data_IF_017368966251
#
_entry.id   IF_017368966251
#
_cell.length_a   1.000
_cell.length_b   1.000
_cell.length_c   1.000
_cell.angle_alpha   90.00
_cell.angle_beta   90.00
_cell.angle_gamma   90.00
#
_symmetry.space_group_name_H-M   'P 1'
#
loop_
_entity.id
_entity.type
_entity.pdbx_description
1 polymer ?
#
# COMPACT_ATOMS: atom_id res chain seq x y z
N UNK A 1 -1.92 -15.31 -28.14
CA UNK A 1 -3.16 -15.87 -27.44
C UNK A 1 -4.33 -16.34 -28.51
N UNK A 2 -4.61 -17.67 -28.62
CA UNK A 2 -5.74 -17.77 -29.63
C UNK A 2 -7.35 -17.64 -29.24
N UNK A 3 -7.45 -16.30 -30.01
CA UNK A 3 -9.07 -15.37 -29.93
C UNK A 3 -10.51 -16.52 -30.30
N UNK A 4 -11.01 -17.13 -28.94
CA UNK A 4 -12.89 -17.20 -29.40
C UNK A 4 -13.30 -16.80 -30.36
N UNK A 5 -14.07 -17.70 -30.93
CA UNK A 5 -14.75 -16.75 -31.74
C UNK A 5 -16.55 -16.67 -30.76
N UNK A 6 -16.79 -15.54 -31.18
CA UNK A 6 -18.21 -15.11 -30.35
C UNK A 6 -19.28 -16.53 -30.14
N UNK A 7 -19.22 -17.31 -31.64
CA UNK A 7 -20.21 -18.28 -31.69
C UNK A 7 -19.50 -19.81 -30.68
N UNK A 8 -18.44 -19.81 -30.57
CA UNK A 8 -17.87 -21.28 -29.74
C UNK A 8 -17.88 -20.16 -28.24
N UNK A 9 -17.56 -19.04 -27.83
CA UNK A 9 -17.50 -18.89 -26.93
C UNK A 9 -19.24 -18.92 -26.15
N UNK A 10 -20.45 -18.47 -27.29
CA UNK A 10 -22.19 -19.03 -26.72
C UNK A 10 -22.26 -20.47 -26.68
N UNK A 11 -21.40 -21.47 -27.37
CA UNK A 11 -21.35 -23.07 -26.80
C UNK A 11 -20.95 -23.08 -25.73
N UNK A 12 -19.99 -22.73 -25.38
CA UNK A 12 -19.21 -22.79 -24.16
C UNK A 12 -19.74 -22.52 -22.46
N UNK A 13 -20.51 -21.44 -22.96
CA UNK A 13 -21.52 -20.60 -21.82
C UNK A 13 -22.86 -21.38 -21.88
N UNK A 14 -23.06 -21.70 -23.00
CA UNK A 14 -23.95 -22.98 -22.58
C UNK A 14 -23.91 -24.14 -21.90
N UNK A 15 -22.41 -24.99 -22.12
CA UNK A 15 -22.20 -26.06 -21.63
C UNK A 15 -21.85 -25.90 -20.24
N UNK A 16 -21.36 -24.56 -19.87
CA UNK A 16 -21.19 -24.47 -18.47
C UNK A 16 -22.24 -23.69 -17.87
N UNK A 17 -22.99 -23.52 -18.30
CA UNK A 17 -24.86 -23.31 -17.49
C UNK A 17 -25.25 -24.57 -17.25
N UNK A 18 -26.09 -25.41 -18.60
CA UNK A 18 -26.24 -26.49 -18.75
C UNK A 18 -25.75 -27.85 -17.71
N UNK A 19 -24.57 -27.70 -17.74
CA UNK A 19 -23.45 -28.52 -17.37
C UNK A 19 -23.83 -29.83 -18.05
N UNK A 20 -24.17 -30.27 -19.12
CA UNK A 20 -24.20 -31.35 -20.12
C UNK A 20 -24.02 -30.85 -21.37
N UNK A 21 -23.34 -31.65 -22.30
CA UNK A 21 -23.81 -31.14 -23.84
C UNK A 21 -24.67 -31.06 -24.14
N UNK A 22 -25.63 -32.17 -23.81
CA UNK A 22 -26.74 -32.50 -24.16
C UNK A 22 -27.91 -31.59 -24.42
N UNK A 23 -27.64 -31.18 -22.92
CA UNK A 23 -28.91 -29.45 -22.47
C UNK A 23 -28.33 -28.78 -23.15
N UNK A 24 -27.01 -28.39 -23.38
CA UNK A 24 -26.67 -27.68 -24.31
C UNK A 24 -27.09 -27.35 -26.14
N UNK A 25 -27.30 -28.45 -26.34
CA UNK A 25 -27.77 -28.89 -28.09
C UNK A 25 -29.34 -28.96 -27.95
N UNK A 26 -29.95 -28.65 -26.65
CA UNK A 26 -31.70 -28.42 -26.72
C UNK A 26 -31.53 -27.15 -26.44
N UNK A 27 -30.84 -26.72 -25.76
CA UNK A 27 -30.94 -24.85 -25.40
C UNK A 27 -30.47 -24.07 -26.69
N UNK A 28 -29.03 -24.61 -27.58
CA UNK A 28 -29.04 -23.61 -28.39
C UNK A 28 -29.77 -24.31 -29.92
N UNK A 29 -30.35 -25.43 -29.99
CA UNK A 29 -31.38 -25.89 -30.69
C UNK A 29 -29.84 -26.66 -31.95
N UNK A 30 -29.20 -27.10 -31.52
CA UNK A 30 -28.18 -27.66 -32.39
C UNK A 30 -28.06 -29.13 -32.29
N UNK A 31 -27.02 -29.73 -33.12
CA UNK A 31 -26.85 -31.10 -32.79
C UNK A 31 -25.61 -31.17 -32.03
N UNK A 32 -26.14 -32.39 -31.13
CA UNK A 32 -24.66 -32.45 -30.44
C UNK A 32 -23.81 -32.79 -30.93
N UNK A 33 -23.74 -33.52 -31.87
CA UNK A 33 -22.29 -33.49 -32.66
C UNK A 33 -21.87 -32.07 -33.33
N UNK A 34 -22.20 -30.79 -33.70
CA UNK A 34 -22.01 -30.29 -33.44
C UNK A 34 -21.47 -28.79 -32.19
N UNK A 35 -21.74 -29.32 -30.87
CA UNK A 35 -21.82 -28.74 -29.97
C UNK A 35 -20.12 -30.00 -29.50
N UNK A 36 -20.02 -31.23 -29.51
CA UNK A 36 -18.56 -31.96 -29.01
C UNK A 36 -17.59 -31.30 -29.92
N UNK A 37 -18.41 -31.31 -31.26
CA UNK A 37 -16.83 -30.73 -32.26
C UNK A 37 -16.36 -29.42 -31.76
N UNK A 38 -16.84 -28.68 -31.65
CA UNK A 38 -16.51 -27.38 -31.55
C UNK A 38 -15.94 -27.26 -30.08
N UNK A 39 -16.40 -28.09 -28.98
CA UNK A 39 -15.79 -28.04 -27.58
C UNK A 39 -14.60 -28.64 -27.97
N UNK A 40 -14.40 -29.49 -28.71
CA UNK A 40 -12.89 -30.68 -28.64
C UNK A 40 -12.18 -29.61 -29.68
N UNK A 41 -12.42 -28.51 -30.51
CA UNK A 41 -12.00 -27.72 -31.27
C UNK A 41 -11.04 -26.86 -29.86
N UNK A 42 -12.04 -26.30 -28.91
CA UNK A 42 -11.65 -24.64 -27.85
C UNK A 42 -11.05 -25.68 -26.85
N UNK A 43 -10.97 -27.02 -26.93
CA UNK A 43 -10.11 -27.68 -26.11
C UNK A 43 -8.74 -27.34 -26.79
N UNK A 44 -8.39 -28.23 -27.66
CA UNK A 44 -7.40 -28.04 -28.60
C UNK A 44 -6.48 -26.62 -28.45
N UNK A 45 -7.17 -25.97 -29.17
CA UNK A 45 -6.70 -24.24 -28.84
C UNK A 45 -6.43 -24.13 -27.62
N UNK A 46 -7.16 -24.07 -26.55
CA UNK A 46 -6.07 -23.83 -25.55
C UNK A 46 -5.46 -24.76 -24.50
N UNK A 47 -5.50 -25.77 -24.96
CA UNK A 47 -4.59 -26.69 -24.66
C UNK A 47 -5.37 -27.82 -23.27
N UNK A 48 -6.55 -27.78 -22.81
CA UNK A 48 -7.19 -28.00 -22.02
C UNK A 48 -8.11 -29.27 -22.06
N UNK A 49 -7.72 -30.13 -21.14
CA UNK A 49 -8.73 -31.98 -21.74
C UNK A 49 -9.29 -32.01 -20.53
N UNK A 50 -9.71 -30.75 -19.64
CA UNK A 50 -10.77 -31.37 -18.18
C UNK A 50 -11.99 -30.34 -18.57
N UNK A 51 -12.96 -30.45 -18.19
CA UNK A 51 -14.43 -29.51 -17.83
C UNK A 51 -14.15 -28.45 -17.09
N UNK A 52 -13.39 -28.67 -15.80
CA UNK A 52 -13.02 -28.02 -14.64
C UNK A 52 -12.54 -26.85 -14.88
N UNK A 53 -11.01 -27.13 -15.81
CA UNK A 53 -10.30 -25.97 -16.50
C UNK A 53 -10.85 -25.39 -17.61
N UNK A 54 -11.80 -25.97 -18.39
CA UNK A 54 -12.86 -24.85 -19.34
C UNK A 54 -13.35 -23.93 -18.73
N UNK A 55 -14.21 -24.47 -17.33
CA UNK A 55 -14.92 -23.44 -16.51
C UNK A 55 -13.81 -22.62 -15.80
N UNK A 56 -12.86 -23.11 -15.38
CA UNK A 56 -11.77 -22.09 -14.86
C UNK A 56 -11.48 -20.83 -15.46
N UNK A 57 -11.22 -21.70 -17.05
CA UNK A 57 -10.87 -20.51 -18.15
C UNK A 57 -11.82 -19.41 -18.34
N UNK A 58 -13.28 -20.01 -18.33
CA UNK A 58 -14.99 -19.52 -18.80
C UNK A 58 -15.10 -18.07 -17.60
N UNK A 59 -14.71 -18.44 -16.62
CA UNK A 59 -14.98 -17.83 -15.33
C UNK A 59 -13.75 -16.72 -15.63
N UNK A 60 -12.52 -16.94 -15.57
CA UNK A 60 -11.42 -15.93 -16.05
C UNK A 60 -11.79 -14.99 -17.58
N UNK A 61 -12.31 -15.64 -18.09
CA UNK A 61 -12.75 -14.42 -19.15
C UNK A 61 -14.16 -13.98 -18.56
N UNK A 62 -15.43 -14.21 -18.39
CA UNK A 62 -16.39 -13.68 -18.27
C UNK A 62 -16.35 -12.65 -16.90
N UNK A 63 -15.83 -12.91 -15.70
CA UNK A 63 -15.18 -12.12 -14.81
C UNK A 63 -13.88 -11.06 -14.96
N UNK A 64 -13.17 -11.27 -15.88
CA UNK A 64 -12.20 -10.84 -16.07
C UNK A 64 -11.01 -10.59 -15.12
N UNK A 65 -10.67 -12.00 -14.49
CA UNK A 65 -9.79 -12.60 -13.52
C UNK A 65 -8.72 -11.93 -13.53
N UNK A 66 -7.84 -11.54 -14.71
CA UNK A 66 -6.89 -10.65 -14.84
C UNK A 66 -6.60 -9.67 -13.94
N UNK A 67 -7.44 -8.85 -13.22
CA UNK A 67 -7.43 -7.78 -12.83
C UNK A 67 -7.97 -8.19 -11.30
N UNK A 68 -8.86 -9.34 -11.48
CA UNK A 68 -9.49 -9.43 -9.63
C UNK A 68 -8.47 -10.44 -9.04
N UNK A 69 -7.67 -11.29 -9.77
CA UNK A 69 -6.53 -12.08 -8.38
C UNK A 69 -5.34 -10.91 -8.43
N UNK A 70 -4.84 -10.16 -9.33
CA UNK A 70 -4.20 -8.60 -8.97
C UNK A 70 -4.87 -8.05 -7.88
N UNK A 71 -5.54 -7.60 -8.08
CA UNK A 71 -6.79 -7.14 -6.64
C UNK A 71 -6.48 -8.17 -5.61
N UNK A 72 -6.60 -9.16 -5.64
CA UNK A 72 -7.12 -9.37 -4.60
C UNK A 72 -5.50 -10.35 -3.73
N UNK A 73 -4.44 -10.49 -4.75
CA UNK A 73 -2.91 -10.29 -3.98
C UNK A 73 -2.70 -8.95 -3.63
N UNK A 74 -2.66 -8.20 -3.96
CA UNK A 74 -2.81 -6.98 -3.64
C UNK A 74 -2.85 -6.53 -2.09
N UNK A 75 -4.63 -6.55 -2.06
CA UNK A 75 -5.51 -6.90 -0.99
C UNK A 75 -4.95 -7.36 0.08
N UNK A 76 -4.01 -8.81 -0.31
CA UNK A 76 -4.12 -9.87 0.97
C UNK A 76 -2.43 -9.33 1.37
N UNK A 77 -1.58 -9.14 0.30
CA UNK A 77 0.06 -8.20 0.86
C UNK A 77 -0.61 -6.83 1.70
N UNK A 78 -1.50 -6.10 1.44
CA UNK A 78 -1.66 -4.45 2.17
C UNK A 78 -1.72 -5.25 3.61
N UNK A 79 -2.37 -6.25 3.62
CA UNK A 79 -3.62 -7.24 5.10
C UNK A 79 -2.28 -7.57 5.76
N UNK A 80 -1.12 -8.31 5.21
CA UNK A 80 -0.18 -8.88 5.79
C UNK A 80 0.98 -8.04 6.16
N UNK A 81 1.16 -6.71 5.65
CA UNK A 81 1.84 -5.63 6.08
C UNK A 81 0.97 -5.00 6.81
N UNK A 82 -0.14 -4.69 7.22
CA UNK A 82 -0.90 -4.21 8.56
C UNK A 82 -0.25 -5.20 9.42
N UNK A 83 -0.52 -6.51 9.74
CA UNK A 83 -0.46 -7.14 10.36
C UNK A 83 1.15 -7.11 10.88
N UNK A 84 2.26 -7.60 10.56
CA UNK A 84 3.46 -6.80 10.60
C UNK A 84 3.49 -5.47 11.36
N UNK A 85 3.43 -4.76 10.65
CA UNK A 85 3.07 -3.24 11.78
C UNK A 85 2.83 -3.34 12.88
N UNK A 86 1.63 -3.91 13.29
CA UNK A 86 0.78 -3.79 14.33
C UNK A 86 1.33 -5.01 15.30
N UNK A 87 2.10 -5.88 15.05
CA UNK A 87 2.99 -6.41 15.80
C UNK A 87 3.96 -6.49 16.33
N UNK A 88 4.72 -5.35 15.63
CA UNK A 88 6.32 -4.55 15.74
C UNK A 88 5.59 -3.46 17.25
N UNK A 89 4.52 -2.94 16.66
CA UNK A 89 4.09 -1.93 17.44
C UNK A 89 3.93 -1.95 18.67
N UNK A 90 3.36 -3.51 19.29
CA UNK A 90 2.78 -3.59 20.83
C UNK A 90 4.29 -4.16 21.57
N UNK A 91 5.28 -4.60 20.92
CA UNK A 91 6.48 -4.71 21.90
C UNK A 91 7.23 -3.53 21.98
N UNK A 92 7.24 -2.70 21.37
CA UNK A 92 8.18 -1.29 21.42
C UNK A 92 6.95 -0.40 22.17
N UNK A 93 5.69 -0.27 22.47
CA UNK A 93 4.62 0.25 23.73
C UNK A 93 5.43 -0.53 25.04
N UNK A 94 5.70 -1.53 25.48
CA UNK A 94 6.37 -2.32 26.70
C UNK A 94 7.22 -1.71 27.21
N UNK A 95 8.28 -1.26 26.63
CA UNK A 95 9.48 -0.64 26.90
C UNK A 95 9.62 0.69 27.03
N UNK A 96 8.93 1.19 26.61
CA UNK A 96 8.99 2.26 27.33
C UNK A 96 8.26 2.78 28.28
N UNK A 97 7.68 2.48 29.20
CA UNK A 97 6.91 2.42 30.94
C UNK A 97 7.81 2.07 31.37
N UNK A 98 9.05 2.01 31.32
CA UNK A 98 9.88 2.23 33.01
C UNK A 98 11.89 2.97 32.25
N UNK A 99 11.44 4.14 32.44
CA UNK A 99 12.27 5.18 32.93
C UNK A 99 12.22 5.79 34.28
N UNK A 100 13.47 5.58 35.11
CA UNK A 100 12.82 6.07 36.68
C UNK A 100 12.72 7.21 36.51
N UNK A 101 11.99 8.18 37.50
CA UNK A 101 12.28 9.50 37.71
C UNK A 101 13.39 9.83 37.95
N UNK A 102 14.10 10.54 37.46
CA UNK A 102 15.72 11.03 37.16
C UNK A 102 14.76 12.81 37.03
N UNK A 103 15.06 13.61 38.20
CA UNK A 103 15.17 15.03 38.89
C UNK A 103 15.91 15.32 38.18
N UNK A 104 15.89 15.98 37.10
CA UNK A 104 17.07 17.07 35.85
C UNK A 104 17.22 18.38 36.97
N UNK A 105 18.00 18.67 37.81
CA UNK A 105 18.50 20.05 37.68
C UNK A 105 18.15 21.27 37.06
N UNK A 106 18.09 22.37 37.87
CA UNK A 106 17.65 23.49 36.84
C UNK A 106 19.07 23.95 36.43
N UNK A 107 19.19 24.28 34.80
CA UNK A 107 20.45 24.84 34.03
C UNK A 107 19.74 25.24 33.17
N UNK A 108 20.73 27.09 32.52
CA UNK A 108 19.79 27.75 31.62
C UNK A 108 19.06 28.86 31.80
N UNK A 109 19.16 29.62 33.07
CA UNK A 109 18.72 30.87 33.40
C UNK A 109 20.09 31.72 33.49
N UNK A 110 21.11 32.25 32.39
CA UNK A 110 22.24 33.32 33.66
C UNK A 110 23.35 33.49 32.32
N UNK A 111 23.04 33.27 31.12
CA UNK A 111 24.00 33.45 30.20
C UNK A 111 24.02 34.96 29.19
N UNK A 112 22.73 35.37 29.61
CA UNK A 112 22.59 36.62 28.88
C UNK A 112 22.89 38.38 29.44
N UNK A 113 23.14 38.14 30.96
CA UNK A 113 23.68 39.04 31.26
C UNK A 113 24.99 39.96 31.50
N UNK A 114 25.93 39.30 30.19
CA UNK A 114 27.31 39.89 30.18
C UNK A 114 27.49 40.33 28.75
N UNK A 115 26.74 41.11 28.26
CA UNK A 115 27.30 42.17 27.14
C UNK A 115 27.10 43.16 27.01
N UNK A 116 26.44 44.02 28.81
CA UNK A 116 25.99 45.54 28.70
C UNK A 116 26.95 46.22 29.30
N UNK A 117 28.15 45.89 30.02
CA UNK A 117 29.01 46.38 30.31
C UNK A 117 30.47 47.30 30.03
N UNK A 118 30.51 46.95 28.99
CA UNK A 118 31.57 47.36 28.27
C UNK A 118 31.11 48.40 26.61
N UNK A 119 30.85 49.49 27.24
CA UNK A 119 30.46 51.02 26.24
C UNK A 119 30.34 51.95 26.93
N UNK A 120 30.20 52.87 28.14
CA UNK A 120 30.04 53.70 28.72
C UNK A 120 30.53 54.24 29.74
N UNK A 121 31.73 54.45 29.88
CA UNK A 121 32.80 55.28 31.05
C UNK A 121 34.10 55.61 30.86
N UNK A 122 34.61 55.42 29.60
CA UNK A 122 35.70 55.72 29.03
C UNK A 122 36.01 56.97 28.69
N UNK A 123 35.10 58.34 29.03
CA UNK A 123 35.27 59.64 28.61
C UNK A 123 35.29 60.05 29.56
N UNK A 124 34.80 60.38 31.11
CA UNK A 124 35.22 61.18 32.59
C UNK A 124 36.29 61.09 33.40
N UNK A 125 37.46 60.73 32.81
CA UNK A 125 38.94 61.07 33.84
C UNK A 125 40.01 61.39 32.96
N UNK A 126 39.66 62.28 32.09
CA UNK A 126 40.14 63.38 31.57
C UNK A 126 40.41 64.65 32.07
N UNK A 127 39.42 65.43 32.72
CA UNK A 127 38.89 66.63 32.86
C UNK A 127 39.01 67.48 34.08
N UNK A 128 39.55 66.79 34.84
CA UNK A 128 39.67 67.11 36.96
C UNK A 128 41.29 67.69 37.45
N UNK A 129 41.95 67.28 36.24
CA UNK A 129 43.48 68.14 36.76
C UNK A 129 43.34 69.27 36.16
N UNK A 130 42.31 70.31 36.06
CA UNK A 130 42.97 72.01 35.58
C UNK A 130 41.79 73.05 36.86
N UNK A 131 41.42 72.65 38.22
CA UNK A 131 40.60 73.48 38.78
C UNK A 131 41.86 73.50 40.31
N UNK A 132 42.80 73.15 40.27
CA UNK A 132 43.64 73.75 41.60
C UNK A 132 44.76 74.90 41.10
N UNK A 133 44.44 75.78 40.33
CA UNK A 133 45.00 77.24 40.31
C UNK A 133 43.91 78.25 40.49
N UNK A 134 44.28 78.81 41.50
CA UNK A 134 43.70 80.29 41.87
C UNK A 134 42.58 80.12 43.26
N UNK A 135 43.64 79.65 44.21
CA UNK A 135 43.47 80.35 45.53
C UNK A 135 44.15 81.21 46.11
N UNK A 136 43.96 82.43 45.70
CA UNK A 136 44.58 83.50 46.43
C UNK A 136 44.33 83.99 47.30
#
# INVERSE_FOLDING_TARGET
>A
MKRISIREFEIVESVIYHGSKKEAADALNRSLYTIETTIKNVYERLGINKISDLTLWFCGVKFGISDQVEAFKNVAFAIALILIISLEGINNDIISIQEPFSIQSAQNIGQNRIRRRRKEKSVNTIDIQITKSYAA
#
